data_IF_628503060960
#
_entry.id   IF_628503060960
#
_cell.length_a   1.000
_cell.length_b   1.000
_cell.length_c   1.000
_cell.angle_alpha   90.00
_cell.angle_beta   90.00
_cell.angle_gamma   90.00
#
_symmetry.space_group_name_H-M   'P 1'
#
loop_
_entity.id
_entity.type
_entity.pdbx_description
1 polymer ?
#
# COMPACT_ATOMS: atom_id res chain seq x y z
N UNK A 1 19.59 19.61 4.46
CA UNK A 1 19.43 18.51 4.41
C UNK A 1 18.19 17.80 4.18
N UNK A 2 18.02 17.30 2.97
CA UNK A 2 16.91 16.29 2.86
C UNK A 2 16.31 15.22 3.50
N UNK A 3 14.86 15.14 3.23
CA UNK A 3 14.32 14.65 4.35
C UNK A 3 13.79 13.52 3.28
N UNK A 4 13.80 12.50 3.71
CA UNK A 4 13.21 11.38 1.87
C UNK A 4 12.53 10.12 3.34
N UNK A 5 11.57 9.88 2.89
CA UNK A 5 10.54 9.30 3.60
C UNK A 5 11.01 7.07 3.14
N UNK A 6 11.26 6.66 4.26
CA UNK A 6 12.18 5.11 4.48
C UNK A 6 10.96 4.06 4.39
N UNK A 7 9.90 4.87 5.92
CA UNK A 7 9.40 3.51 5.92
C UNK A 7 7.89 4.02 6.43
N UNK A 8 6.88 3.44 6.31
CA UNK A 8 5.40 3.70 7.34
C UNK A 8 5.36 1.99 7.88
N UNK A 9 4.59 2.36 9.04
CA UNK A 9 4.10 1.43 9.98
C UNK A 9 2.97 0.92 9.39
N UNK A 10 2.26 -0.46 9.04
CA UNK A 10 1.08 -0.89 8.72
C UNK A 10 0.80 -1.64 9.69
N UNK A 11 -0.06 -1.54 10.70
CA UNK A 11 -0.81 -2.19 11.63
C UNK A 11 -1.13 -3.44 11.29
N UNK A 12 -0.80 -4.50 11.85
CA UNK A 12 -1.44 -5.75 11.31
C UNK A 12 -1.76 -6.79 12.65
N UNK A 13 -2.73 -7.56 12.13
CA UNK A 13 -2.60 -8.80 13.33
C UNK A 13 -1.91 -9.50 12.97
N UNK A 14 -1.88 -10.25 12.03
CA UNK A 14 -1.79 -11.24 11.06
C UNK A 14 -0.38 -11.61 9.99
N UNK A 15 1.07 -11.61 10.40
CA UNK A 15 2.18 -11.16 9.46
C UNK A 15 2.06 -11.93 8.78
N UNK A 16 2.26 -12.95 8.57
CA UNK A 16 1.75 -14.30 7.47
C UNK A 16 0.75 -14.27 6.56
N UNK A 17 -0.36 -13.55 7.12
CA UNK A 17 -1.21 -13.46 5.82
C UNK A 17 -1.31 -12.25 5.23
N UNK A 18 -0.52 -10.94 6.13
CA UNK A 18 -0.35 -9.54 5.83
C UNK A 18 0.57 -9.59 4.07
N UNK A 19 1.91 -10.68 4.59
CA UNK A 19 2.93 -10.59 4.41
C UNK A 19 2.24 -11.75 2.62
N UNK A 20 1.51 -12.65 2.16
CA UNK A 20 0.87 -13.15 1.66
C UNK A 20 0.25 -12.20 0.76
N UNK A 21 -0.38 -11.34 1.44
CA UNK A 21 -1.30 -10.60 0.53
C UNK A 21 -0.74 -9.44 -0.28
N UNK A 22 0.81 -8.99 0.14
CA UNK A 22 0.96 -7.75 -0.29
C UNK A 22 1.98 -7.98 -1.36
N UNK A 23 2.69 -9.19 -1.25
CA UNK A 23 3.48 -10.05 -2.27
C UNK A 23 2.61 -10.65 -3.15
N UNK A 24 1.41 -11.30 -3.11
CA UNK A 24 0.75 -11.63 -4.33
C UNK A 24 0.08 -10.62 -5.03
N UNK A 25 0.62 -9.08 -4.74
CA UNK A 25 0.18 -7.69 -5.15
C UNK A 25 1.45 -7.52 -5.89
N UNK A 26 2.60 -8.03 -6.15
CA UNK A 26 3.82 -8.00 -6.46
C UNK A 26 4.65 -6.90 -5.47
N UNK A 27 4.59 -6.65 -4.46
CA UNK A 27 5.44 -6.53 -3.46
C UNK A 27 6.51 -7.08 -3.19
N UNK A 28 7.96 -6.57 -3.50
CA UNK A 28 8.75 -6.74 -2.93
C UNK A 28 9.32 -6.73 -1.03
N UNK A 29 9.56 -8.27 -1.09
CA UNK A 29 9.70 -8.98 0.50
C UNK A 29 11.33 -8.64 0.99
N UNK A 30 11.44 -7.28 1.36
CA UNK A 30 12.95 -6.92 1.18
C UNK A 30 13.67 -7.44 2.50
N UNK A 31 13.19 -7.38 3.82
CA UNK A 31 13.69 -8.89 5.17
C UNK A 31 12.12 -8.94 5.50
N UNK A 32 12.76 -10.51 6.25
CA UNK A 32 11.65 -10.95 7.10
C UNK A 32 12.74 -11.51 7.61
N UNK A 33 12.94 -11.00 8.83
CA UNK A 33 13.47 -11.54 10.31
C UNK A 33 12.96 -11.72 11.59
N UNK A 34 12.88 -13.22 12.02
CA UNK A 34 12.14 -13.15 13.26
C UNK A 34 13.54 -12.81 14.22
N UNK A 35 13.22 -11.76 15.24
CA UNK A 35 13.49 -10.94 16.24
C UNK A 35 14.05 -11.94 17.49
N UNK A 36 12.72 -12.47 18.01
CA UNK A 36 12.55 -13.10 18.99
C UNK A 36 10.94 -13.73 19.20
N UNK A 37 10.84 -14.55 19.94
CA UNK A 37 9.76 -15.54 19.49
C UNK A 37 8.24 -14.36 19.40
N UNK A 38 8.39 -13.47 19.98
CA UNK A 38 7.26 -12.44 19.75
C UNK A 38 7.72 -11.45 18.56
N UNK A 39 8.60 -11.17 17.84
CA UNK A 39 9.07 -9.92 16.98
C UNK A 39 9.54 -10.57 16.03
N UNK A 40 8.78 -10.09 15.03
CA UNK A 40 9.25 -9.95 13.49
C UNK A 40 9.26 -9.16 12.81
N UNK A 41 10.10 -8.90 12.32
CA UNK A 41 10.54 -7.64 11.36
C UNK A 41 10.34 -8.24 9.54
N UNK A 42 9.44 -7.83 9.18
CA UNK A 42 8.57 -7.52 7.65
C UNK A 42 9.23 -6.34 6.83
N UNK A 43 9.73 -6.20 5.77
CA UNK A 43 9.93 -5.15 5.16
C UNK A 43 9.07 -5.63 3.71
N UNK A 44 8.25 -4.68 3.33
CA UNK A 44 8.15 -4.81 1.86
C UNK A 44 7.95 -3.94 1.22
N UNK A 45 8.09 -3.60 -0.03
CA UNK A 45 8.16 -2.17 -0.85
C UNK A 45 7.77 -2.55 -2.22
N UNK A 46 6.19 -1.35 -2.56
CA UNK A 46 5.83 -1.77 -3.75
C UNK A 46 6.59 -1.44 -5.03
N UNK A 47 6.72 -2.14 -5.82
CA UNK A 47 7.62 -2.52 -7.26
C UNK A 47 7.62 -0.37 -7.54
N UNK A 48 8.57 -0.21 -7.92
CA UNK A 48 9.22 1.33 -8.32
C UNK A 48 8.64 2.20 -6.71
N UNK A 49 8.83 2.01 -5.84
CA UNK A 49 8.41 2.91 -4.19
C UNK A 49 10.54 3.10 -4.09
N UNK A 50 10.07 4.28 -3.92
CA UNK A 50 11.26 4.63 -2.88
C UNK A 50 11.18 4.45 -1.46
N UNK A 51 9.65 4.17 -1.35
CA UNK A 51 9.10 3.79 0.76
C UNK A 51 8.63 2.59 0.44
N UNK A 52 8.99 2.18 1.86
CA UNK A 52 8.21 1.07 1.94
C UNK A 52 7.57 0.77 3.12
N UNK A 53 7.28 -0.10 3.22
CA UNK A 53 5.86 -0.47 4.38
C UNK A 53 6.66 -1.75 5.57
N UNK A 54 6.23 -1.45 6.76
CA UNK A 54 6.97 -2.89 7.62
C UNK A 54 5.40 -3.25 8.01
N UNK A 55 5.25 -4.77 8.30
CA UNK A 55 3.97 -5.21 8.85
C UNK A 55 4.29 -5.15 10.65
N UNK A 56 3.84 -3.99 11.02
CA UNK A 56 3.90 -3.51 12.94
C UNK A 56 2.68 -4.75 13.43
N UNK A 57 3.15 -5.49 13.97
CA UNK A 57 2.61 -6.13 14.71
C UNK A 57 3.73 -6.58 16.19
N UNK A 58 3.39 -6.15 17.36
CA UNK A 58 3.65 -5.94 18.85
C UNK A 58 5.32 -5.12 18.56
N UNK A 59 5.80 -4.28 17.69
CA UNK A 59 6.49 -3.92 17.64
C UNK A 59 6.78 -2.25 18.18
N UNK A 60 5.91 -2.15 19.22
CA UNK A 60 5.50 -0.69 19.90
C UNK A 60 4.56 0.54 18.93
N UNK A 61 3.66 -0.32 18.00
CA UNK A 61 3.17 0.69 17.52
C UNK A 61 1.82 1.01 18.12
N UNK A 62 1.09 2.29 17.93
CA UNK A 62 -0.21 2.42 19.17
C UNK A 62 -1.28 2.56 18.22
N UNK A 63 -1.22 2.20 16.90
CA UNK A 63 -2.34 1.49 15.77
C UNK A 63 -3.07 0.80 16.10
N UNK A 64 -4.44 0.45 16.02
CA UNK A 64 -4.83 -0.86 16.24
C UNK A 64 -4.53 -1.50 15.24
N UNK A 65 -4.85 -2.96 14.83
CA UNK A 65 -4.69 -3.30 13.60
C UNK A 65 -5.24 -2.90 12.55
N UNK A 66 -5.53 -2.74 11.85
CA UNK A 66 -6.38 -2.11 9.97
C UNK A 66 -6.93 -0.55 10.24
N UNK A 67 -6.56 -0.03 11.55
CA UNK A 67 -6.66 1.39 11.28
C UNK A 67 -6.24 2.46 10.40
N UNK A 68 -4.97 1.65 9.68
CA UNK A 68 -4.35 2.78 9.05
C UNK A 68 -5.03 3.31 7.66
N UNK A 69 -5.31 4.23 7.31
CA UNK A 69 -6.25 4.63 6.33
C UNK A 69 -4.87 5.89 5.31
N UNK A 70 -5.16 5.59 4.00
CA UNK A 70 -4.83 6.91 3.35
C UNK A 70 -3.69 6.50 2.88
N UNK A 71 -3.16 5.29 2.45
CA UNK A 71 -1.87 5.16 2.25
C UNK A 71 -1.98 5.38 0.45
N UNK A 72 -1.22 6.08 -0.31
CA UNK A 72 -2.28 6.38 -1.53
C UNK A 72 -0.46 6.48 -2.71
N UNK A 73 -1.20 5.67 -3.34
CA UNK A 73 0.32 5.55 -4.52
C UNK A 73 0.39 5.58 -5.64
N UNK A 74 0.79 6.38 -5.99
CA UNK A 74 0.64 6.68 -7.81
C UNK A 74 0.64 5.67 -9.02
N UNK A 75 0.04 5.65 -10.03
CA UNK A 75 0.08 4.23 -10.34
C UNK A 75 -0.12 4.93 -12.20
N UNK A 76 0.46 4.21 -12.84
CA UNK A 76 0.37 4.85 -14.58
C UNK A 76 -1.29 4.57 -15.10
N UNK A 77 -1.78 3.62 -14.43
CA UNK A 77 -3.35 2.89 -15.22
C UNK A 77 -4.19 3.22 -13.90
N UNK A 78 -5.22 3.49 -13.41
CA UNK A 78 -6.52 3.23 -12.83
C UNK A 78 -6.90 1.83 -13.53
N UNK A 79 -7.17 1.70 -14.31
CA UNK A 79 -8.09 0.64 -15.26
C UNK A 79 -6.69 -0.70 -14.96
N UNK A 80 -5.95 -0.61 -15.20
CA UNK A 80 -4.88 -1.77 -15.30
C UNK A 80 -4.81 -2.00 -13.80
N UNK A 81 -4.30 -1.60 -12.87
CA UNK A 81 -4.53 -1.47 -11.22
C UNK A 81 -5.75 -1.73 -10.91
N UNK A 82 -6.74 -1.96 -11.63
CA UNK A 82 -8.32 -2.39 -10.63
C UNK A 82 -8.45 -4.04 -11.45
N UNK A 83 -7.80 -4.14 -12.12
CA UNK A 83 -7.72 -5.69 -13.07
C UNK A 83 -6.60 -6.14 -12.53
N UNK A 84 -5.49 -5.60 -11.91
CA UNK A 84 -4.20 -6.40 -10.98
C UNK A 84 -4.88 -6.50 -9.78
N UNK A 85 -5.88 -5.83 -9.17
CA UNK A 85 -6.58 -6.27 -7.77
C UNK A 85 -7.39 -7.20 -8.35
N UNK A 86 -8.09 -7.31 -8.93
CA UNK A 86 -9.33 -8.56 -9.60
C UNK A 86 -8.83 -9.60 -9.45
N UNK A 87 -7.44 -9.94 -10.39
CA UNK A 87 -6.63 -10.78 -10.91
C UNK A 87 -5.78 -11.23 -9.30
N UNK A 88 -5.73 -10.65 -8.34
CA UNK A 88 -5.31 -11.27 -7.52
C UNK A 88 -6.35 -11.45 -6.35
N UNK A 89 -7.30 -11.57 -6.51
CA UNK A 89 -9.07 -11.87 -6.31
C UNK A 89 -9.14 -10.85 -4.51
N UNK A 90 -8.20 -9.64 -4.76
CA UNK A 90 -8.72 -8.83 -3.63
C UNK A 90 -10.18 -7.91 -4.49
N UNK A 91 -10.70 -7.67 -3.25
CA UNK A 91 -11.90 -6.30 -3.59
C UNK A 91 -11.87 -5.27 -3.91
N UNK A 92 -12.29 -4.52 -4.99
CA UNK A 92 -12.12 -2.98 -5.06
C UNK A 92 -13.36 -2.90 -5.89
N UNK A 93 -13.93 -1.55 -5.33
CA UNK A 93 -14.98 -0.75 -5.92
C UNK A 93 -14.23 -0.20 -7.48
N UNK A 94 -15.08 -0.15 -8.54
CA UNK A 94 -14.81 0.36 -9.94
C UNK A 94 -13.79 1.88 -9.85
N UNK A 95 -12.98 1.72 -10.78
CA UNK A 95 -12.83 3.37 -10.84
C UNK A 95 -13.95 4.61 -11.07
N UNK A 96 -12.92 5.74 -9.78
CA UNK A 96 -13.69 6.73 -9.10
C UNK A 96 -13.06 8.17 -9.42
N UNK A 97 -13.50 8.71 -10.35
CA UNK A 97 -13.20 9.97 -10.89
C UNK A 97 -13.43 11.47 -10.27
N UNK A 98 -12.37 11.91 -9.83
CA UNK A 98 -12.14 13.14 -9.79
C UNK A 98 -11.46 14.07 -9.62
N UNK A 99 -11.68 15.43 -10.17
CA UNK A 99 -11.02 16.34 -10.53
C UNK A 99 -9.41 16.43 -10.40
N UNK A 100 -8.80 15.45 -9.23
CA UNK A 100 -7.09 15.17 -9.12
C UNK A 100 -7.08 13.90 -9.46
N UNK A 101 -7.58 13.38 -10.06
CA UNK A 101 -7.00 11.81 -10.64
C UNK A 101 -8.41 10.64 -10.82
N UNK A 102 -8.14 9.57 -10.93
CA UNK A 102 -9.04 8.30 -11.10
C UNK A 102 -8.26 7.62 -10.07
N UNK A 103 -9.17 7.33 -9.61
CA UNK A 103 -8.34 6.48 -7.71
C UNK A 103 -9.41 4.84 -8.05
N UNK A 104 -8.51 3.63 -7.70
CA UNK A 104 -8.80 3.06 -6.87
C UNK A 104 -8.46 2.45 -5.38
N UNK A 105 -9.56 1.78 -5.19
CA UNK A 105 -9.51 1.98 -3.49
C UNK A 105 -9.94 0.58 -3.11
N UNK A 106 -8.82 0.10 -2.20
CA UNK A 106 -9.39 -1.32 -1.37
C UNK A 106 -8.56 -0.98 0.23
N UNK A 107 -8.54 -2.12 0.52
CA UNK A 107 -8.17 -2.69 1.90
C UNK A 107 -7.38 -4.26 1.91
N UNK A 108 -6.44 -3.96 3.23
CA UNK A 108 -5.72 -5.19 3.02
C UNK A 108 -6.52 -6.06 4.31
N UNK A 109 -5.67 -7.53 4.25
CA UNK A 109 -6.74 -7.87 5.12
C UNK A 109 -7.20 -7.33 6.86
N UNK A 110 -6.37 -6.71 7.32
CA UNK A 110 -6.62 -5.91 8.79
C UNK A 110 -8.01 -4.52 8.53
N UNK A 111 -7.84 -4.48 6.85
CA UNK A 111 -8.47 -3.14 6.67
C UNK A 111 -8.48 -1.77 6.39
N UNK A 112 -6.81 -2.09 6.89
CA UNK A 112 -5.94 -0.77 6.50
C UNK A 112 -6.03 -0.39 4.87
N UNK A 113 -6.62 1.02 4.61
CA UNK A 113 -6.97 1.47 3.62
C UNK A 113 -5.88 2.28 2.84
N UNK A 114 -5.94 1.67 1.59
CA UNK A 114 -4.78 2.21 0.51
C UNK A 114 -5.78 3.01 -0.83
N UNK A 115 -4.70 3.92 -1.62
CA UNK A 115 -5.64 4.11 -2.68
C UNK A 115 -4.15 4.26 -3.72
N UNK A 116 -5.41 4.01 -4.61
CA UNK A 116 -4.18 3.86 -6.33
C UNK A 116 -4.64 5.01 -7.15
N UNK A 117 -3.89 5.87 -7.64
CA UNK A 117 -4.16 7.18 -7.94
C UNK A 117 -3.33 7.29 -9.30
N UNK A 118 -3.78 7.48 -10.57
CA UNK A 118 -3.73 8.02 -11.98
C UNK A 118 -3.97 9.05 -12.00
N UNK A 119 -2.41 9.98 -12.16
CA UNK A 119 -2.70 11.20 -12.06
C UNK A 119 -3.41 12.02 -13.05
N UNK A 120 -4.16 13.10 -13.02
CA UNK A 120 -5.04 13.44 -14.33
C UNK A 120 -3.48 14.37 -15.17
N UNK A 121 -3.99 14.27 -16.54
CA UNK A 121 -3.29 14.59 -17.14
C UNK A 121 -3.38 16.11 -17.46
N UNK A 122 -2.09 16.73 -16.47
CA UNK A 122 -1.78 18.22 -16.11
C UNK A 122 -1.23 18.86 -17.39
N UNK A 123 -0.88 18.63 -18.10
CA UNK A 123 -0.56 19.26 -19.11
C UNK A 123 -1.73 19.75 -20.01
N UNK A 124 -2.93 19.02 -19.78
CA UNK A 124 -3.96 19.83 -20.57
C UNK A 124 -4.86 20.41 -19.64
N UNK A 125 -4.37 20.73 -18.55
CA UNK A 125 -4.75 21.84 -17.26
C UNK A 125 -4.15 22.76 -17.17
N UNK A 126 -3.04 23.00 -17.66
CA UNK A 126 -2.08 24.21 -17.53
C UNK A 126 -2.72 25.32 -18.68
N UNK A 127 -2.31 26.95 -18.17
CA UNK A 127 -3.21 27.52 -19.01
C UNK A 127 -1.89 28.52 -19.47
N UNK A 128 -2.26 28.30 -20.50
CA UNK A 128 -1.24 28.37 -21.82
C UNK A 128 -1.16 29.57 -21.94
#
# INVERSE_FOLDING_TARGET
MDWKIELLSVPVSDIDRSKDFYVKLGFNADHDTKVDENLRFVQLTPPGSACSIVLDKNMGGRMAPGSLEGIQCVVASADAALQQLTDAGVEAQGVQDFAWGRFVFFTDPDGNGWALQELPDYSAMQPS
#
